data_IF_879079506274
#
_entry.id   IF_879079506274
#
_cell.length_a   1.000
_cell.length_b   1.000
_cell.length_c   1.000
_cell.angle_alpha   90.00
_cell.angle_beta   90.00
_cell.angle_gamma   90.00
#
_symmetry.space_group_name_H-M   'P 1'
#
loop_
_entity.id
_entity.type
_entity.pdbx_description
1 polymer ?
#
# COMPACT_ATOMS: atom_id res chain seq x y z
N UNK A 1 -19.70 28.51 17.19
CA UNK A 1 -20.04 27.41 16.33
C UNK A 1 -19.00 26.64 16.89
N UNK A 2 -19.53 24.92 16.80
CA UNK A 2 -18.44 23.94 17.37
C UNK A 2 -17.88 22.76 16.09
N UNK A 3 -17.13 23.07 15.48
CA UNK A 3 -16.23 22.62 13.91
C UNK A 3 -15.04 21.16 14.79
N UNK A 4 -15.96 20.05 14.15
CA UNK A 4 -15.17 18.72 14.56
C UNK A 4 -14.47 19.00 13.18
N UNK A 5 -13.40 18.25 13.57
CA UNK A 5 -12.63 17.75 11.82
C UNK A 5 -12.94 15.99 12.17
N UNK A 6 -13.31 15.21 11.47
CA UNK A 6 -12.74 13.65 11.29
C UNK A 6 -11.90 13.29 10.18
N UNK A 7 -10.52 12.80 10.85
CA UNK A 7 -9.84 11.99 9.68
C UNK A 7 -10.11 10.80 9.51
N UNK A 8 -10.13 9.83 8.42
CA UNK A 8 -10.25 8.53 8.57
C UNK A 8 -8.69 8.25 7.58
N UNK A 9 -7.75 7.31 8.03
CA UNK A 9 -7.28 6.20 7.02
C UNK A 9 -7.75 5.18 6.37
N UNK A 10 -6.94 5.10 5.11
CA UNK A 10 -7.50 4.38 3.63
C UNK A 10 -7.69 2.65 4.27
N UNK A 11 -6.37 1.73 4.77
CA UNK A 11 -5.95 1.01 3.98
C UNK A 11 -6.17 -0.06 5.72
N UNK A 12 -7.37 -1.03 5.78
CA UNK A 12 -7.51 -1.33 6.56
C UNK A 12 -8.05 -0.89 7.32
N UNK A 13 -8.38 0.14 7.07
CA UNK A 13 -9.62 1.04 8.10
C UNK A 13 -10.75 1.19 7.58
N UNK A 14 -10.63 1.80 6.04
CA UNK A 14 -12.01 2.29 5.02
C UNK A 14 -12.24 1.08 4.11
N UNK A 15 -11.14 0.45 3.98
CA UNK A 15 -11.03 -0.88 2.74
C UNK A 15 -9.76 -1.91 2.59
N UNK A 16 -9.85 -2.71 2.99
CA UNK A 16 -8.90 -4.22 2.64
C UNK A 16 -8.49 -4.00 1.05
N UNK A 17 -7.68 -3.58 0.78
CA UNK A 17 -7.23 -3.23 -0.73
C UNK A 17 -6.27 -4.54 -1.14
N UNK A 18 -5.97 -5.46 -0.16
CA UNK A 18 -5.38 -6.93 -0.05
C UNK A 18 -4.00 -6.32 -0.57
N UNK A 19 -3.07 -5.67 -0.37
CA UNK A 19 -1.95 -5.21 -0.52
C UNK A 19 -1.46 -4.76 -1.93
N UNK A 20 -2.68 -4.07 -2.43
CA UNK A 20 -2.52 -3.21 -3.81
C UNK A 20 -1.40 -2.69 -4.08
N UNK A 21 -0.63 -1.97 -3.43
CA UNK A 21 0.55 -1.00 -2.72
C UNK A 21 2.09 -2.15 -3.06
N UNK A 22 1.92 -3.26 -2.62
CA UNK A 22 2.93 -3.73 -2.89
C UNK A 22 2.93 -4.47 -4.20
N UNK A 23 1.94 -5.32 -4.43
CA UNK A 23 1.61 -5.58 -5.66
C UNK A 23 2.28 -4.61 -6.75
N UNK A 24 1.99 -3.78 -6.75
CA UNK A 24 2.46 -2.22 -8.02
C UNK A 24 3.62 -2.19 -7.86
N UNK A 25 4.22 -1.73 -6.78
CA UNK A 25 5.44 -2.58 -6.68
C UNK A 25 6.41 -3.37 -7.18
N UNK A 26 6.14 -4.57 -7.01
CA UNK A 26 6.85 -5.56 -7.44
C UNK A 26 6.76 -5.58 -8.91
N UNK A 27 5.79 -5.24 -9.56
CA UNK A 27 5.28 -4.97 -11.08
C UNK A 27 6.13 -4.03 -11.72
N UNK A 28 6.40 -2.36 -10.94
CA UNK A 28 7.33 -1.55 -11.24
C UNK A 28 9.29 -2.27 -11.21
N UNK A 29 9.32 -3.31 -9.90
CA UNK A 29 10.87 -3.52 -9.98
C UNK A 29 10.64 -4.36 -10.84
N UNK A 30 9.99 -5.40 -11.28
CA UNK A 30 10.00 -6.57 -12.33
C UNK A 30 10.21 -5.64 -13.36
N UNK A 31 9.87 -4.58 -13.90
CA UNK A 31 9.96 -3.84 -15.53
C UNK A 31 11.06 -3.15 -15.29
N UNK A 32 11.46 -2.80 -14.24
CA UNK A 32 12.51 -1.33 -14.51
C UNK A 32 13.92 -1.81 -14.05
N UNK A 33 13.82 -2.92 -13.08
CA UNK A 33 14.90 -3.43 -12.41
C UNK A 33 15.05 -5.69 -12.74
N UNK A 34 14.46 -5.74 -13.78
CA UNK A 34 14.28 -7.23 -13.47
C UNK A 34 14.16 -8.22 -12.17
N UNK A 35 13.66 -7.15 -10.97
CA UNK A 35 13.58 -7.92 -9.99
C UNK A 35 12.34 -8.26 -9.42
N UNK A 36 12.09 -10.22 -9.36
CA UNK A 36 10.89 -10.50 -9.09
C UNK A 36 10.76 -10.33 -7.49
N UNK A 37 9.42 -10.43 -7.19
CA UNK A 37 9.03 -10.66 -5.75
C UNK A 37 10.20 -9.60 -4.92
N UNK A 38 10.20 -8.25 -5.23
CA UNK A 38 11.37 -7.18 -4.70
C UNK A 38 10.86 -7.10 -3.20
N UNK A 39 9.27 -7.28 -2.65
CA UNK A 39 8.79 -7.04 -1.53
C UNK A 39 9.04 -8.28 -0.64
N UNK A 40 9.46 -9.45 -1.23
CA UNK A 40 9.21 -11.07 -0.31
C UNK A 40 10.01 -10.39 0.79
N UNK A 41 9.20 -11.27 2.19
CA UNK A 41 9.30 -10.86 3.48
C UNK A 41 9.52 -9.47 3.84
N UNK A 42 9.16 -8.46 3.12
CA UNK A 42 9.39 -7.05 3.66
C UNK A 42 7.49 -6.70 4.05
N UNK A 43 7.32 -6.24 5.03
CA UNK A 43 6.29 -5.78 5.33
C UNK A 43 6.04 -4.18 5.02
N UNK A 44 5.01 -4.00 4.37
CA UNK A 44 5.00 -2.82 3.52
C UNK A 44 3.67 -2.25 4.68
N UNK A 45 3.82 -1.06 4.86
CA UNK A 45 2.82 -0.26 5.65
C UNK A 45 1.77 0.80 4.68
N UNK A 46 0.72 0.85 5.23
CA UNK A 46 -0.26 0.67 4.07
C UNK A 46 -1.00 0.09 4.22
#
# INVERSE_FOLDING_TARGET
MNNKLLLFDIDGTLVDTGRAGTRALDKVFLKYFGIRDAFKGIRMAG
#
